data_IF_279727867481
#
_entry.id   IF_279727867481
#
_cell.length_a   1.000
_cell.length_b   1.000
_cell.length_c   1.000
_cell.angle_alpha   90.00
_cell.angle_beta   90.00
_cell.angle_gamma   90.00
#
_symmetry.space_group_name_H-M   'P 1'
#
loop_
_entity.id
_entity.type
_entity.pdbx_description
1 polymer ?
#
# COMPACT_ATOMS: atom_id res chain seq x y z
N UNK A 1 -12.79 -27.75 -12.48
CA UNK A 1 -11.77 -27.12 -13.09
C UNK A 1 -11.81 -25.57 -13.54
N UNK A 2 -11.63 -24.79 -13.50
CA UNK A 2 -10.74 -23.57 -13.69
C UNK A 2 -12.30 -22.82 -13.78
N UNK A 3 -12.94 -22.23 -12.73
CA UNK A 3 -13.29 -20.58 -12.58
C UNK A 3 -12.11 -19.56 -13.32
N UNK A 4 -12.68 -19.06 -14.89
CA UNK A 4 -12.17 -17.77 -15.51
C UNK A 4 -13.03 -16.61 -14.51
N UNK A 5 -12.76 -16.29 -13.35
CA UNK A 5 -12.88 -15.43 -13.32
C UNK A 5 -12.28 -14.06 -13.94
N UNK A 6 -12.49 -13.49 -15.35
CA UNK A 6 -11.95 -12.93 -16.20
C UNK A 6 -12.33 -11.74 -15.48
N UNK A 7 -11.60 -11.10 -14.78
CA UNK A 7 -11.96 -9.42 -14.30
C UNK A 7 -11.18 -8.80 -15.17
N UNK A 8 -12.24 -8.36 -16.14
CA UNK A 8 -11.97 -6.98 -17.07
C UNK A 8 -11.89 -5.57 -15.73
N UNK A 9 -10.76 -5.87 -15.31
CA UNK A 9 -10.50 -4.64 -14.88
C UNK A 9 -10.20 -3.23 -15.80
N UNK A 10 -11.00 -2.81 -16.44
CA UNK A 10 -11.19 -1.68 -16.83
C UNK A 10 -9.89 -0.69 -16.18
N UNK A 11 -8.82 -0.51 -15.84
CA UNK A 11 -7.83 -0.35 -15.32
C UNK A 11 -7.82 1.22 -15.04
N UNK A 12 -8.51 1.80 -14.36
CA UNK A 12 -8.92 3.09 -13.51
C UNK A 12 -7.37 3.51 -12.67
N UNK A 13 -7.11 4.34 -12.88
CA UNK A 13 -6.00 4.81 -12.29
C UNK A 13 -5.92 4.39 -11.03
N UNK A 14 -6.88 3.89 -10.29
CA UNK A 14 -7.25 3.75 -8.62
C UNK A 14 -6.67 2.34 -8.80
N UNK A 15 -7.05 1.33 -9.42
CA UNK A 15 -6.92 0.04 -9.20
C UNK A 15 -5.54 -0.15 -9.10
N UNK A 16 -4.87 -0.05 -9.98
CA UNK A 16 -3.20 0.22 -10.53
C UNK A 16 -2.55 0.71 -9.38
N UNK A 17 -2.56 1.72 -8.51
CA UNK A 17 -2.56 2.31 -7.22
C UNK A 17 -2.32 1.15 -6.02
N UNK A 18 -3.62 0.79 -5.93
CA UNK A 18 -3.96 0.35 -4.81
C UNK A 18 -3.10 -1.55 -4.63
N UNK A 19 -3.23 -1.76 -5.96
CA UNK A 19 -2.26 -2.87 -6.16
C UNK A 19 -0.82 -2.70 -5.68
N UNK A 20 -0.30 -1.22 -5.77
CA UNK A 20 1.01 -0.84 -5.53
C UNK A 20 1.49 -0.63 -4.68
N UNK A 21 0.38 -0.27 -3.98
CA UNK A 21 0.21 0.36 -2.43
C UNK A 21 -0.09 -1.17 -1.04
N UNK A 22 -0.24 -1.59 -1.51
CA UNK A 22 -0.84 -2.91 -0.65
C UNK A 22 1.02 -4.17 -0.91
N UNK A 23 1.21 -3.97 -2.13
CA UNK A 23 2.72 -4.23 -2.23
C UNK A 23 3.92 -3.84 -1.79
N UNK A 24 3.43 -2.78 -1.55
CA UNK A 24 4.85 -1.56 -0.47
C UNK A 24 4.85 -1.61 0.65
N UNK A 25 3.41 -1.89 1.09
CA UNK A 25 3.12 -2.64 2.44
C UNK A 25 3.65 -3.59 3.20
N UNK A 26 3.25 -4.53 2.34
CA UNK A 26 3.94 -6.08 2.28
C UNK A 26 5.20 -6.61 1.92
N UNK A 27 6.09 -5.47 1.58
CA UNK A 27 7.29 -5.73 1.34
C UNK A 27 7.88 -5.12 3.09
N UNK A 28 7.31 -4.97 3.96
CA UNK A 28 7.87 -4.08 5.04
C UNK A 28 7.28 -5.23 5.67
N UNK A 29 8.88 -5.65 6.43
CA UNK A 29 8.59 -7.09 7.30
C UNK A 29 8.25 -6.47 8.49
N UNK A 30 7.38 -7.13 9.29
CA UNK A 30 7.29 -7.05 10.69
C UNK A 30 6.04 -5.78 11.05
N UNK A 31 5.35 -5.14 10.03
CA UNK A 31 4.18 -4.66 10.64
C UNK A 31 2.81 -5.50 10.76
N UNK A 32 2.10 -4.98 12.11
CA UNK A 32 1.60 -5.43 11.91
C UNK A 32 0.33 -5.80 11.53
N UNK A 33 -0.60 -6.75 11.10
CA UNK A 33 -1.78 -6.73 10.40
C UNK A 33 -2.69 -5.25 11.17
N UNK A 34 -3.11 -4.76 11.74
CA UNK A 34 -3.70 -3.47 12.36
C UNK A 34 -2.85 -1.87 11.94
N UNK A 35 -1.58 -2.24 12.23
CA UNK A 35 -1.11 -1.01 11.44
C UNK A 35 -0.57 -1.05 9.97
N UNK A 36 -1.07 -1.92 9.40
CA UNK A 36 -1.12 -2.04 7.77
C UNK A 36 -2.15 -1.53 7.52
N UNK A 37 -3.59 -1.76 7.90
CA UNK A 37 -5.10 -1.45 7.38
C UNK A 37 -4.89 -0.12 8.25
N UNK A 38 -4.19 0.51 9.26
CA UNK A 38 -3.76 2.12 9.78
C UNK A 38 -3.63 2.45 8.42
N UNK A 39 -2.08 2.57 8.25
CA UNK A 39 -1.46 2.71 7.37
C UNK A 39 -1.73 3.14 6.07
N UNK A 40 -2.72 1.96 5.58
CA UNK A 40 -3.47 2.29 3.78
C UNK A 40 -4.46 2.90 4.17
N UNK A 41 -5.91 3.51 5.55
CA UNK A 41 -6.33 4.26 5.32
C UNK A 41 -5.44 5.95 5.32
N UNK A 42 -4.63 5.80 5.77
CA UNK A 42 -4.31 6.82 5.49
C UNK A 42 -3.36 7.67 4.18
N UNK A 43 -2.73 6.49 3.58
CA UNK A 43 -2.11 6.32 2.37
C UNK A 43 -3.32 6.81 1.43
N UNK A 44 -4.51 5.93 1.56
CA UNK A 44 -5.47 6.55 0.64
C UNK A 44 -6.49 7.75 0.43
N UNK A 45 -5.81 8.10 1.40
CA UNK A 45 -6.37 9.85 1.69
C UNK A 45 -5.20 10.64 1.17
N UNK A 46 -4.70 10.53 0.83
CA UNK A 46 -3.67 11.13 0.60
C UNK A 46 -2.46 10.30 -0.53
N UNK A 47 -2.27 10.60 -1.93
CA UNK A 47 -1.32 9.47 -3.02
C UNK A 47 0.02 10.88 -2.80
N UNK A 48 -0.03 11.82 -1.86
CA UNK A 48 1.71 12.37 -1.72
C UNK A 48 2.23 11.55 -0.61
N UNK A 49 1.41 11.29 0.75
CA UNK A 49 2.43 10.26 1.31
C UNK A 49 2.68 8.76 0.71
N UNK A 50 1.80 8.09 0.14
CA UNK A 50 2.79 7.68 -0.63
C UNK A 50 3.61 8.15 -1.60
N UNK A 51 3.76 8.75 -2.35
CA UNK A 51 5.40 9.32 -3.23
C UNK A 51 6.46 9.06 -2.09
N UNK A 52 6.14 10.09 -0.81
CA UNK A 52 7.24 10.13 -0.03
C UNK A 52 7.55 8.67 0.38
N UNK A 53 6.67 8.23 0.96
CA UNK A 53 7.20 6.72 1.11
C UNK A 53 7.87 5.81 0.56
N UNK A 54 7.46 5.98 -1.09
CA UNK A 54 8.72 5.56 -2.04
C UNK A 54 10.01 5.81 -2.31
N UNK A 55 10.08 7.06 -2.13
CA UNK A 55 11.26 7.88 -1.57
C UNK A 55 12.35 7.44 -0.51
N UNK A 56 11.67 7.44 0.50
CA UNK A 56 12.30 6.92 1.58
C UNK A 56 13.37 5.62 1.52
N UNK A 57 13.97 5.41 2.18
CA UNK A 57 14.89 4.02 2.42
C UNK A 57 14.15 2.90 2.61
N UNK A 58 14.04 1.45 2.36
CA UNK A 58 13.19 0.52 2.59
C UNK A 58 13.42 0.00 4.77
N UNK A 59 14.65 0.57 4.93
CA UNK A 59 14.82 0.29 6.55
C UNK A 59 14.11 1.32 7.36
N UNK A 60 13.53 3.05 7.05
CA UNK A 60 12.95 3.80 7.46
C UNK A 60 11.39 3.90 7.42
N UNK A 61 11.08 3.13 6.16
CA UNK A 61 9.83 3.14 5.84
C UNK A 61 8.96 2.49 6.69
N UNK A 62 8.98 1.39 7.82
CA UNK A 62 8.26 1.05 8.79
C UNK A 62 7.93 2.02 9.83
N UNK A 63 9.19 2.82 10.36
CA UNK A 63 9.32 3.55 11.34
C UNK A 63 8.59 4.92 11.02
N UNK A 64 8.83 4.66 10.03
CA UNK A 64 8.18 6.55 9.35
C UNK A 64 6.23 6.12 9.12
N UNK A 65 5.91 5.15 9.15
CA UNK A 65 4.39 4.67 9.07
C UNK A 65 3.93 4.45 10.47
N UNK A 66 4.55 4.44 11.70
CA UNK A 66 4.49 4.31 12.82
C UNK A 66 4.63 5.56 13.96
N UNK A 67 5.42 6.63 12.94
CA UNK A 67 5.79 7.57 13.33
C UNK A 67 3.82 8.79 13.17
N UNK A 68 3.60 8.23 11.91
CA UNK A 68 2.38 8.80 11.38
C UNK A 68 1.01 8.80 12.29
N UNK A 69 0.75 10.19 12.91
CA UNK A 69 -0.43 10.48 13.97
C UNK A 69 -1.45 9.71 13.52
#
# INVERSE_FOLDING_TARGET
MSEKITIGCTCSKRCMMVLKWLAALEMIQGLSRADMLRSYGKLILNERLFDALMELPMALRKAWLLMLP
#
